data_IF_763337943729
#
_entry.id   IF_763337943729
#
_cell.length_a   1.000
_cell.length_b   1.000
_cell.length_c   1.000
_cell.angle_alpha   90.00
_cell.angle_beta   90.00
_cell.angle_gamma   90.00
#
_symmetry.space_group_name_H-M   'P 1'
#
loop_
_entity.id
_entity.type
_entity.pdbx_description
1 polymer ?
#
# COMPACT_ATOMS: atom_id res chain seq x y z
N UNK A 1 28.28 -5.16 -30.26
CA UNK A 1 27.78 -5.77 -28.89
C UNK A 1 27.40 -4.24 -27.86
N UNK A 2 28.47 -3.13 -27.85
CA UNK A 2 27.63 -2.17 -26.91
C UNK A 2 26.50 -1.05 -27.34
N UNK A 3 26.15 -1.28 -28.66
CA UNK A 3 24.84 -0.73 -29.16
C UNK A 3 23.77 -1.42 -28.91
N UNK A 4 23.56 -2.61 -28.88
CA UNK A 4 22.79 -3.29 -28.41
C UNK A 4 21.98 -3.48 -27.29
N UNK A 5 23.15 -3.23 -26.38
CA UNK A 5 22.87 -3.15 -24.44
C UNK A 5 22.22 -1.46 -24.29
N UNK A 6 22.52 -0.73 -25.37
CA UNK A 6 22.04 0.59 -25.20
C UNK A 6 20.52 0.89 -25.82
N UNK A 7 20.21 0.07 -26.58
CA UNK A 7 18.64 -0.27 -27.20
C UNK A 7 17.85 -1.10 -26.55
N UNK A 8 18.38 -2.15 -25.68
CA UNK A 8 17.89 -2.54 -24.74
C UNK A 8 16.98 -2.15 -23.63
N UNK A 9 18.48 -1.07 -23.17
CA UNK A 9 17.53 -0.07 -21.84
C UNK A 9 16.70 1.00 -22.64
N UNK A 10 16.94 1.35 -23.97
CA UNK A 10 15.66 2.35 -24.18
C UNK A 10 14.44 1.61 -24.47
N UNK A 11 14.02 0.65 -24.52
CA UNK A 11 12.85 -0.42 -25.00
C UNK A 11 12.28 -0.73 -23.45
N UNK A 12 13.20 -1.02 -22.33
CA UNK A 12 12.90 -1.38 -21.46
C UNK A 12 12.60 0.00 -20.83
N UNK A 13 13.16 1.35 -21.05
CA UNK A 13 12.63 2.26 -19.97
C UNK A 13 11.57 2.67 -20.66
N UNK A 14 11.36 2.77 -22.08
CA UNK A 14 9.84 3.26 -22.53
C UNK A 14 8.75 2.05 -22.35
N UNK A 15 8.97 0.86 -21.97
CA UNK A 15 8.26 -0.38 -21.70
C UNK A 15 7.94 0.09 -20.04
N UNK A 16 9.49 0.12 -19.32
CA UNK A 16 8.83 0.80 -17.52
C UNK A 16 7.64 1.59 -17.38
N UNK A 17 8.05 3.04 -18.36
CA UNK A 17 6.91 4.13 -18.44
C UNK A 17 5.68 3.41 -18.92
N UNK A 18 5.21 2.60 -19.27
CA UNK A 18 4.28 2.33 -20.61
C UNK A 18 4.21 3.18 -21.89
N UNK A 19 4.98 3.35 -22.47
CA UNK A 19 4.77 3.70 -23.69
C UNK A 19 5.10 3.08 -24.46
N UNK A 20 4.68 1.61 -24.39
CA UNK A 20 4.88 0.40 -25.96
C UNK A 20 3.05 0.56 -26.35
N UNK A 21 3.29 1.51 -27.88
CA UNK A 21 1.95 1.57 -28.42
C UNK A 21 2.85 -0.24 -29.35
N UNK A 22 1.80 -0.80 -29.13
CA UNK A 22 2.03 -2.68 -30.02
C UNK A 22 2.35 -2.81 -31.40
N UNK A 23 2.55 -1.68 -32.04
CA UNK A 23 2.53 -1.87 -33.54
C UNK A 23 3.85 -1.27 -33.89
N UNK A 24 4.74 -0.77 -33.62
CA UNK A 24 5.82 -0.46 -33.89
C UNK A 24 7.44 -1.07 -33.55
N UNK A 25 7.40 -2.15 -33.91
CA UNK A 25 8.53 -3.11 -34.01
C UNK A 25 9.95 -2.17 -35.01
N UNK A 26 10.72 -2.10 -33.56
CA UNK A 26 11.93 -0.83 -34.48
C UNK A 26 13.32 -2.49 -35.11
N UNK A 27 12.94 -2.50 -35.98
CA UNK A 27 14.00 -3.36 -36.47
C UNK A 27 15.23 -2.67 -36.96
N UNK A 28 16.28 -3.01 -36.66
CA UNK A 28 17.58 -2.45 -36.34
C UNK A 28 18.40 -3.82 -37.30
N UNK A 29 19.30 -3.75 -38.05
CA UNK A 29 20.34 -5.03 -38.46
C UNK A 29 21.40 -4.67 -38.19
N UNK A 30 22.04 -5.60 -37.49
CA UNK A 30 23.66 -5.82 -36.93
C UNK A 30 24.44 -5.03 -38.39
N UNK A 31 24.17 -5.10 -39.38
CA UNK A 31 24.78 -4.70 -40.47
C UNK A 31 24.61 -2.80 -40.91
N UNK A 32 23.49 -2.29 -40.00
CA UNK A 32 23.33 -0.81 -40.27
C UNK A 32 24.51 0.14 -40.13
N UNK A 33 24.66 0.87 -40.63
CA UNK A 33 25.96 2.09 -40.01
C UNK A 33 25.85 2.83 -38.65
N UNK A 34 26.51 2.92 -37.91
CA UNK A 34 26.80 3.65 -36.43
C UNK A 34 25.43 4.74 -36.72
N UNK A 35 25.66 5.59 -37.43
CA UNK A 35 25.11 6.71 -37.96
C UNK A 35 23.27 6.34 -37.72
N UNK A 36 22.68 5.08 -38.01
CA UNK A 36 21.58 4.64 -38.33
C UNK A 36 21.72 4.58 -36.81
N UNK A 37 22.17 3.89 -35.89
CA UNK A 37 21.46 4.05 -34.53
C UNK A 37 21.65 5.03 -34.18
N UNK A 38 22.23 5.91 -33.58
CA UNK A 38 22.46 7.33 -32.94
C UNK A 38 21.37 7.94 -33.82
N UNK A 39 20.82 8.18 -34.74
CA UNK A 39 19.82 8.68 -35.23
C UNK A 39 18.42 8.42 -35.04
N UNK A 40 18.21 6.61 -34.90
CA UNK A 40 16.70 6.34 -34.06
C UNK A 40 16.90 6.61 -32.91
N UNK A 41 18.22 6.87 -31.90
CA UNK A 41 18.18 6.58 -30.21
C UNK A 41 17.90 8.42 -30.17
N UNK A 42 18.08 8.98 -31.14
CA UNK A 42 18.01 10.32 -30.42
C UNK A 42 16.74 10.92 -31.33
N UNK A 43 16.08 9.90 -32.15
CA UNK A 43 14.46 9.93 -32.35
C UNK A 43 13.25 9.25 -31.16
N UNK A 44 14.00 8.43 -30.39
CA UNK A 44 13.10 7.57 -29.36
C UNK A 44 13.57 8.33 -28.21
N UNK A 45 14.57 8.91 -27.94
CA UNK A 45 14.65 9.87 -26.75
C UNK A 45 13.52 11.44 -26.93
N UNK A 46 13.57 11.88 -27.98
CA UNK A 46 12.32 12.70 -28.75
C UNK A 46 10.80 12.39 -28.53
N UNK A 47 10.92 10.98 -29.22
CA UNK A 47 8.95 10.65 -28.76
C UNK A 47 8.94 10.28 -27.11
N UNK A 48 10.17 9.76 -26.43
CA UNK A 48 9.79 9.14 -24.92
C UNK A 48 9.75 11.22 -24.40
N UNK A 49 10.26 12.04 -24.54
CA UNK A 49 9.99 13.20 -23.84
C UNK A 49 8.93 14.05 -24.66
N UNK A 50 8.64 13.50 -25.79
CA UNK A 50 7.10 14.21 -26.17
C UNK A 50 6.21 13.14 -25.87
N UNK A 51 6.11 11.88 -25.03
CA UNK A 51 5.22 11.24 -24.47
C UNK A 51 4.57 11.58 -23.40
N UNK A 52 6.18 11.92 -22.53
CA UNK A 52 5.89 12.46 -21.09
C UNK A 52 5.21 13.55 -21.18
N UNK A 53 5.35 14.15 -21.71
CA UNK A 53 5.02 15.46 -22.36
C UNK A 53 3.13 15.35 -22.06
N UNK A 54 2.61 14.62 -23.03
CA UNK A 54 1.35 14.17 -23.51
C UNK A 54 0.83 13.75 -21.80
N UNK A 55 1.56 12.75 -20.81
CA UNK A 55 0.99 11.95 -19.98
C UNK A 55 0.65 13.20 -18.78
N UNK A 56 1.71 13.45 -19.00
CA UNK A 56 1.90 15.32 -17.60
C UNK A 56 0.72 15.99 -18.21
N UNK A 57 0.68 16.42 -19.39
CA UNK A 57 -0.37 17.46 -20.01
C UNK A 57 -2.03 16.57 -19.44
N UNK A 58 -1.90 15.72 -19.60
CA UNK A 58 -3.25 14.53 -19.20
C UNK A 58 -4.15 14.66 -17.83
N UNK A 59 -2.51 14.47 -17.11
CA UNK A 59 -2.38 14.18 -15.76
C UNK A 59 -3.42 15.19 -15.28
N UNK A 60 -2.71 17.06 -15.70
CA UNK A 60 -3.26 18.24 -15.32
C UNK A 60 -5.17 18.61 -15.58
N UNK A 61 -4.88 17.43 -16.95
CA UNK A 61 -6.52 17.51 -17.68
C UNK A 61 -7.46 16.77 -16.69
N UNK A 62 -7.07 15.79 -16.07
CA UNK A 62 -7.66 14.71 -15.28
C UNK A 62 -7.14 14.31 -13.94
N UNK A 63 -7.20 15.10 -13.20
CA UNK A 63 -6.89 15.00 -11.65
C UNK A 63 -6.66 13.49 -11.05
N UNK A 64 -7.60 12.86 -11.36
CA UNK A 64 -7.91 11.04 -11.06
C UNK A 64 -6.47 10.13 -11.52
N UNK A 65 -5.73 10.47 -12.61
CA UNK A 65 -4.57 10.08 -13.04
C UNK A 65 -3.69 10.25 -12.48
N UNK A 66 -4.01 11.26 -11.17
CA UNK A 66 -2.01 11.20 -10.43
C UNK A 66 -1.94 10.17 -9.30
N UNK A 67 -3.10 9.71 -8.82
CA UNK A 67 -3.37 8.36 -8.15
C UNK A 67 -2.61 7.15 -8.88
N UNK A 68 -2.20 7.29 -10.12
CA UNK A 68 -1.66 6.27 -10.50
C UNK A 68 -0.70 6.11 -11.41
N UNK A 69 0.65 5.18 -11.33
CA UNK A 69 1.82 5.77 -11.94
C UNK A 69 1.05 5.18 -13.49
N UNK A 70 1.83 5.14 -15.03
CA UNK A 70 1.66 5.68 -16.25
C UNK A 70 1.06 3.43 -16.14
N UNK A 71 1.80 2.55 -16.37
CA UNK A 71 1.77 1.63 -15.52
C UNK A 71 0.62 0.75 -14.78
N UNK A 72 0.15 1.44 -13.88
CA UNK A 72 -0.91 0.93 -13.47
C UNK A 72 -2.35 1.09 -14.40
N UNK A 73 -2.17 2.48 -14.63
CA UNK A 73 -3.36 3.08 -15.67
C UNK A 73 -2.97 1.76 -16.56
N UNK A 74 -2.16 2.04 -17.24
CA UNK A 74 -2.30 0.60 -18.44
C UNK A 74 -2.61 -0.96 -18.22
N UNK A 75 -2.34 -1.14 -17.05
CA UNK A 75 -2.60 -2.56 -16.34
C UNK A 75 -4.20 -2.48 -16.46
N UNK A 76 -4.93 -1.19 -15.78
CA UNK A 76 -6.21 -0.74 -15.94
C UNK A 76 -7.14 -1.22 -17.17
N UNK A 77 -6.77 -0.47 -17.88
CA UNK A 77 -6.70 -0.74 -19.44
C UNK A 77 -6.80 -1.94 -19.90
N UNK A 78 -5.75 -2.54 -19.70
CA UNK A 78 -5.35 -4.26 -20.45
C UNK A 78 -6.63 -5.04 -19.21
N UNK A 79 -7.03 -4.99 -18.25
CA UNK A 79 -8.09 -5.65 -17.72
C UNK A 79 -9.16 -5.43 -17.99
N UNK A 80 -9.41 -4.15 -18.44
CA UNK A 80 -10.59 -3.63 -18.72
C UNK A 80 -11.24 -4.43 -20.31
N UNK A 81 -9.94 -4.21 -21.02
CA UNK A 81 -10.20 -4.19 -22.51
C UNK A 81 -10.64 -6.14 -22.27
N UNK A 82 -9.70 -6.73 -21.25
CA UNK A 82 -9.85 -8.17 -21.34
C UNK A 82 -11.23 -8.61 -20.54
N UNK A 83 -12.05 -7.95 -20.13
CA UNK A 83 -13.53 -8.36 -19.61
C UNK A 83 -14.48 -7.68 -20.56
N UNK A 84 -14.14 -6.82 -21.21
CA UNK A 84 -14.93 -6.82 -22.77
C UNK A 84 -14.61 -8.23 -23.34
N UNK A 85 -13.87 -8.71 -23.33
CA UNK A 85 -13.97 -10.22 -24.15
C UNK A 85 -14.17 -10.74 -23.49
N UNK A 86 -14.49 -11.38 -22.63
CA UNK A 86 -14.93 -12.37 -21.44
C UNK A 86 -16.89 -12.44 -21.62
N UNK A 87 -16.86 -13.70 -21.52
CA UNK A 87 -18.71 -13.60 -21.38
C UNK A 87 -19.48 -12.81 -20.41
N UNK A 88 -20.47 -12.39 -21.03
CA UNK A 88 -21.12 -11.17 -20.02
C UNK A 88 -21.56 -11.49 -18.67
N UNK A 89 -21.76 -13.23 -18.54
CA UNK A 89 -21.87 -13.94 -17.14
C UNK A 89 -21.52 -13.58 -16.48
N UNK A 90 -19.57 -13.14 -16.42
CA UNK A 90 -18.23 -13.25 -15.65
C UNK A 90 -18.04 -11.99 -15.67
N UNK A 91 -18.17 -10.38 -16.31
CA UNK A 91 -17.79 -8.97 -16.50
C UNK A 91 -17.92 -8.64 -15.01
N UNK A 92 -19.09 -9.01 -14.85
CA UNK A 92 -19.52 -8.01 -12.84
C UNK A 92 -18.23 -8.75 -12.05
N UNK A 93 -17.82 -9.98 -12.02
CA UNK A 93 -17.20 -10.60 -11.14
C UNK A 93 -15.32 -10.22 -11.21
N UNK A 94 -15.25 -10.27 -12.89
CA UNK A 94 -13.65 -10.05 -13.04
C UNK A 94 -13.96 -7.94 -13.30
N UNK A 95 -14.50 -7.79 -12.96
CA UNK A 95 -14.39 -6.40 -12.75
C UNK A 95 -14.22 -5.77 -11.50
N UNK A 96 -15.19 -6.41 -10.81
CA UNK A 96 -14.96 -6.48 -9.20
C UNK A 96 -13.57 -7.06 -8.93
N UNK A 97 -12.98 -7.78 -9.33
CA UNK A 97 -11.88 -8.19 -8.92
C UNK A 97 -10.66 -7.60 -9.30
N UNK A 98 -10.28 -7.07 -10.66
CA UNK A 98 -8.92 -6.56 -11.45
C UNK A 98 -9.31 -5.44 -11.40
N UNK A 99 -10.76 -4.19 -11.33
CA UNK A 99 -10.46 -2.99 -11.56
C UNK A 99 -11.22 -2.35 -10.73
N UNK A 100 -11.93 -2.73 -9.54
CA UNK A 100 -12.84 -1.88 -8.94
C UNK A 100 -11.93 -1.59 -8.10
N UNK A 101 -10.46 -2.40 -7.54
CA UNK A 101 -9.68 -2.30 -6.35
C UNK A 101 -8.89 -0.60 -7.05
N UNK A 102 -8.83 -0.36 -7.83
CA UNK A 102 -8.32 0.50 -8.75
C UNK A 102 -9.39 1.83 -8.30
N UNK A 103 -10.32 2.19 -8.65
CA UNK A 103 -11.60 2.86 -8.38
C UNK A 103 -11.66 3.20 -7.08
N UNK A 104 -11.84 2.50 -5.93
CA UNK A 104 -11.57 2.66 -4.83
C UNK A 104 -10.41 3.21 -4.25
N UNK A 105 -9.62 3.44 -4.78
CA UNK A 105 -7.90 4.41 -4.72
C UNK A 105 -8.73 6.10 -4.53
N UNK A 106 -9.62 5.79 -5.35
CA UNK A 106 -10.21 7.35 -5.94
C UNK A 106 -11.24 7.63 -4.67
N UNK A 107 -12.09 6.15 -4.53
CA UNK A 107 -13.64 6.57 -3.85
C UNK A 107 -13.32 5.13 -3.14
N UNK A 108 -13.28 5.19 -1.75
CA UNK A 108 -13.02 4.34 -1.05
C UNK A 108 -14.61 3.42 -0.47
N UNK A 109 -15.95 4.28 -0.96
CA UNK A 109 -16.92 3.86 -1.03
C UNK A 109 -17.75 3.79 -2.06
N UNK A 110 -17.08 3.53 -3.04
CA UNK A 110 -17.63 2.73 -3.86
C UNK A 110 -17.72 0.93 -3.91
N UNK A 111 -18.79 0.63 -4.63
CA UNK A 111 -19.24 -0.86 -4.28
C UNK A 111 -19.89 -1.10 -5.38
N UNK A 112 -20.42 -0.64 -6.63
CA UNK A 112 -20.62 -1.17 -7.78
C UNK A 112 -19.51 -0.44 -9.08
N UNK A 113 -19.35 -1.23 -9.14
CA UNK A 113 -18.18 -0.82 -10.69
C UNK A 113 -18.90 -1.27 -12.24
N UNK A 114 -19.81 -1.72 -12.44
CA UNK A 114 -20.85 -1.75 -13.84
C UNK A 114 -20.89 -0.61 -14.16
N UNK A 115 -21.55 0.54 -13.25
CA UNK A 115 -21.28 1.53 -14.33
C UNK A 115 -19.93 1.76 -15.44
N UNK A 116 -18.94 1.80 -14.79
CA UNK A 116 -17.87 2.38 -15.21
C UNK A 116 -17.53 1.60 -16.73
N UNK A 117 -17.71 -0.08 -16.18
CA UNK A 117 -17.71 -0.76 -17.11
C UNK A 117 -18.58 -0.18 -18.19
N UNK A 118 -19.86 -0.43 -17.78
CA UNK A 118 -20.79 0.20 -19.07
C UNK A 118 -20.05 1.47 -19.94
N UNK A 119 -19.70 2.23 -19.10
CA UNK A 119 -19.23 3.91 -19.93
C UNK A 119 -17.70 3.38 -20.97
N UNK A 120 -17.07 2.29 -19.86
CA UNK A 120 -15.96 1.93 -20.92
C UNK A 120 -16.27 1.09 -22.01
N UNK A 121 -17.54 0.28 -22.43
CA UNK A 121 -17.67 -0.76 -23.15
C UNK A 121 -18.14 0.33 -24.64
N UNK A 122 -19.24 1.53 -24.04
CA UNK A 122 -19.36 2.55 -25.15
C UNK A 122 -18.67 2.99 -25.53
N UNK A 123 -17.31 3.70 -24.85
CA UNK A 123 -16.28 4.14 -25.73
C UNK A 123 -15.32 3.26 -26.43
N UNK A 124 -14.85 2.14 -26.42
CA UNK A 124 -14.88 1.20 -27.39
C UNK A 124 -15.51 1.43 -28.62
N UNK A 125 -15.93 1.78 -28.91
CA UNK A 125 -16.98 2.44 -30.54
C UNK A 125 -16.47 3.76 -31.10
N UNK A 126 -16.03 4.36 -29.80
CA UNK A 126 -15.68 5.85 -30.72
C UNK A 126 -14.15 6.22 -30.20
N UNK A 127 -13.45 5.34 -30.78
CA UNK A 127 -12.42 5.61 -31.07
C UNK A 127 -11.30 6.33 -30.03
N UNK A 128 -11.61 6.87 -28.68
CA UNK A 128 -10.72 8.06 -28.39
C UNK A 128 -9.73 7.08 -27.80
N UNK A 129 -8.21 7.61 -27.59
CA UNK A 129 -7.45 7.23 -27.01
C UNK A 129 -7.29 6.49 -25.30
N UNK A 130 -7.33 5.23 -25.09
CA UNK A 130 -7.65 4.73 -23.92
C UNK A 130 -7.27 5.43 -22.96
N UNK A 131 -5.67 5.72 -22.76
CA UNK A 131 -5.52 6.22 -21.38
C UNK A 131 -6.30 7.74 -21.38
N UNK A 132 -6.53 8.39 -22.14
CA UNK A 132 -7.28 9.73 -21.73
C UNK A 132 -8.72 9.12 -21.60
N UNK A 133 -9.53 8.59 -22.09
CA UNK A 133 -10.92 8.29 -21.42
C UNK A 133 -10.98 7.41 -20.88
N UNK A 134 -9.63 6.57 -19.76
CA UNK A 134 -9.51 6.09 -18.58
C UNK A 134 -9.27 7.17 -17.32
N UNK A 135 -8.54 8.67 -17.94
CA UNK A 135 -8.28 9.37 -16.78
C UNK A 135 -9.78 10.64 -16.94
N UNK A 136 -10.69 10.37 -17.57
CA UNK A 136 -11.99 11.04 -17.70
C UNK A 136 -12.89 10.45 -16.46
N UNK A 137 -12.62 8.94 -16.56
CA UNK A 137 -13.49 7.78 -15.91
C UNK A 137 -12.88 8.48 -14.26
N UNK A 138 -11.09 7.74 -14.23
CA UNK A 138 -10.76 8.37 -13.12
C UNK A 138 -11.15 9.78 -12.17
N UNK A 139 -11.43 10.59 -13.11
CA UNK A 139 -11.38 12.33 -12.40
C UNK A 139 -13.46 12.35 -12.43
N UNK A 140 -13.81 11.77 -12.87
CA UNK A 140 -15.17 11.43 -12.74
C UNK A 140 -15.32 11.07 -11.38
N UNK A 141 -14.54 10.05 -11.29
CA UNK A 141 -14.98 9.05 -9.64
C UNK A 141 -14.60 9.43 -8.51
N UNK A 142 -12.77 10.33 -8.78
CA UNK A 142 -12.46 11.24 -7.97
C UNK A 142 -13.27 12.26 -7.74
N UNK A 143 -13.78 13.13 -8.59
CA UNK A 143 -14.97 14.16 -8.38
C UNK A 143 -15.73 13.93 -7.15
N UNK A 144 -16.35 12.67 -7.69
CA UNK A 144 -17.66 12.40 -7.16
C UNK A 144 -17.47 11.75 -5.86
N UNK A 145 -16.63 11.59 -5.72
CA UNK A 145 -16.00 10.94 -4.26
C UNK A 145 -15.81 11.99 -2.75
N UNK A 146 -16.49 11.25 -2.09
CA UNK A 146 -16.52 12.06 -0.22
C UNK A 146 -15.47 11.97 0.30
N UNK A 147 -14.20 11.45 -0.39
CA UNK A 147 -12.67 11.42 0.65
C UNK A 147 -12.35 12.84 0.29
N UNK A 148 -12.46 13.30 -0.81
CA UNK A 148 -11.78 14.58 -1.15
C UNK A 148 -12.65 16.02 -0.18
N UNK A 149 -13.88 15.66 -0.63
CA UNK A 149 -14.82 16.44 0.80
C UNK A 149 -14.07 16.58 2.42
N UNK A 150 -13.34 15.69 2.92
CA UNK A 150 -13.24 15.75 4.21
C UNK A 150 -11.83 15.66 4.37
N UNK A 151 -10.79 16.40 3.63
CA UNK A 151 -9.36 16.68 3.57
C UNK A 151 -9.31 17.40 5.09
N UNK A 152 -8.49 16.84 6.04
CA UNK A 152 -8.14 16.88 7.02
C UNK A 152 -7.84 18.60 7.28
N UNK A 153 -8.53 19.61 8.42
CA UNK A 153 -7.26 20.60 9.05
C UNK A 153 -6.10 20.19 9.37
N UNK A 154 -4.66 20.39 8.73
CA UNK A 154 -3.65 20.38 9.22
C UNK A 154 -2.89 19.76 10.48
N UNK A 155 -3.57 20.28 11.81
CA UNK A 155 -3.23 20.09 13.08
C UNK A 155 -4.41 19.81 14.09
N UNK A 156 -5.48 19.45 13.74
CA UNK A 156 -6.69 19.42 14.80
C UNK A 156 -7.19 17.96 14.11
N UNK A 157 -7.39 17.05 13.33
CA UNK A 157 -7.97 16.00 13.04
C UNK A 157 -7.13 14.99 12.72
N UNK A 158 -6.11 13.99 12.70
CA UNK A 158 -5.69 13.35 12.34
C UNK A 158 -6.31 12.31 11.25
N UNK A 159 -7.59 11.75 11.62
CA UNK A 159 -8.73 10.68 11.80
C UNK A 159 -8.62 11.05 10.42
N UNK A 160 -8.53 11.35 9.30
CA UNK A 160 -8.82 11.40 7.98
C UNK A 160 -7.40 11.13 7.45
N UNK A 161 -6.73 11.18 7.37
CA UNK A 161 -5.14 10.79 6.86
C UNK A 161 -5.15 9.96 5.90
N UNK A 162 -5.48 10.63 4.77
CA UNK A 162 -5.95 10.13 3.35
C UNK A 162 -4.37 9.02 3.00
N UNK A 163 -4.66 7.62 2.86
CA UNK A 163 -3.23 6.63 2.30
C UNK A 163 -2.45 7.32 1.10
N UNK A 164 -3.51 8.10 -0.08
CA UNK A 164 -2.82 8.07 -1.06
C UNK A 164 -2.14 9.62 -1.02
N UNK A 165 -2.35 10.25 0.21
CA UNK A 165 -1.44 11.78 0.85
C UNK A 165 0.10 11.36 0.87
N UNK A 166 0.55 10.00 1.58
CA UNK A 166 1.82 9.89 2.14
C UNK A 166 2.35 8.77 1.08
N UNK A 167 3.41 8.97 0.55
CA UNK A 167 4.00 7.96 -0.24
C UNK A 167 5.18 7.95 0.87
N UNK A 168 5.37 6.57 1.09
CA UNK A 168 6.38 5.74 1.85
C UNK A 168 7.03 5.38 0.86
N UNK A 169 8.88 5.82 0.76
CA UNK A 169 10.09 5.51 -0.31
C UNK A 169 10.44 3.84 -0.12
N UNK A 170 10.42 3.13 -0.97
CA UNK A 170 11.15 1.74 -0.58
C UNK A 170 12.18 2.08 -1.59
N UNK A 171 13.29 1.13 -1.88
CA UNK A 171 14.25 0.75 -2.75
C UNK A 171 13.58 0.97 -4.21
N UNK A 172 12.19 0.54 -4.73
CA UNK A 172 11.75 0.42 -5.77
C UNK A 172 10.81 1.52 -5.99
N UNK A 173 10.52 2.19 -5.25
CA UNK A 173 9.55 3.54 -5.72
C UNK A 173 10.65 3.97 -6.66
N UNK A 174 9.55 4.66 -7.73
CA UNK A 174 10.02 5.50 -8.54
C UNK A 174 9.78 7.14 -8.71
N UNK A 175 10.88 7.43 -9.79
CA UNK A 175 10.72 9.32 -10.34
C UNK A 175 9.18 9.16 -10.32
N UNK A 176 8.15 8.21 -10.75
CA UNK A 176 7.02 8.74 -10.88
C UNK A 176 5.80 8.77 -9.70
N UNK A 177 5.71 8.01 -8.97
CA UNK A 177 5.15 8.08 -7.55
C UNK A 177 5.74 9.46 -7.31
N UNK A 178 6.58 10.11 -7.15
CA UNK A 178 6.78 11.40 -6.42
C UNK A 178 6.51 12.01 -7.43
N UNK A 179 6.60 12.43 -8.56
CA UNK A 179 6.11 12.93 -9.74
C UNK A 179 4.22 13.12 -9.45
N UNK A 180 3.62 12.16 -8.87
CA UNK A 180 2.12 11.87 -9.05
C UNK A 180 2.10 12.66 -7.62
N UNK A 181 3.04 12.20 -6.61
CA UNK A 181 2.49 12.86 -5.43
C UNK A 181 2.82 14.08 -5.48
N UNK A 182 3.97 15.06 -5.96
CA UNK A 182 3.67 16.16 -6.13
C UNK A 182 2.64 17.08 -7.07
N UNK A 183 2.30 16.72 -8.00
CA UNK A 183 1.06 16.97 -8.84
C UNK A 183 -0.10 17.16 -8.15
N UNK A 184 -0.41 15.79 -7.05
CA UNK A 184 -1.51 16.06 -6.53
C UNK A 184 -1.43 17.35 -5.58
N UNK A 185 -0.35 17.50 -5.14
CA UNK A 185 -0.37 18.30 -3.97
C UNK A 185 -0.99 19.97 -4.41
N UNK A 186 -0.09 19.94 -5.82
CA UNK A 186 -0.56 20.97 -6.65
C UNK A 186 -1.89 21.23 -7.09
N UNK A 187 -2.11 20.52 -7.73
CA UNK A 187 -3.89 20.31 -8.06
C UNK A 187 -5.01 20.43 -7.37
N UNK A 188 -4.94 20.05 -6.17
CA UNK A 188 -5.63 20.46 -4.69
C UNK A 188 -5.92 21.54 -4.33
N UNK A 189 -5.41 22.94 -5.22
CA UNK A 189 -4.77 23.87 -5.04
C UNK A 189 -5.57 25.16 -6.08
N UNK A 190 -5.90 24.72 -7.37
CA UNK A 190 -6.67 24.80 -8.74
C UNK A 190 -8.15 24.53 -8.91
N UNK A 191 -8.57 23.75 -8.26
CA UNK A 191 -9.92 23.99 -8.06
C UNK A 191 -11.33 24.77 -6.86
N UNK A 192 -9.82 25.04 -5.80
CA UNK A 192 -10.94 25.82 -4.48
C UNK A 192 -10.86 27.25 -4.38
N UNK A 193 -11.87 27.61 -5.39
CA UNK A 193 -11.87 29.08 -5.51
C UNK A 193 -12.57 29.75 -4.17
N UNK A 194 -13.44 28.56 -3.74
CA UNK A 194 -13.76 29.10 -2.24
C UNK A 194 -12.53 29.13 -1.10
N UNK A 195 -12.44 30.29 -0.71
CA UNK A 195 -11.44 30.79 0.26
C UNK A 195 -11.27 29.97 1.22
N UNK A 196 -12.43 29.45 1.77
CA UNK A 196 -12.60 28.22 3.18
C UNK A 196 -12.23 26.91 3.02
N UNK A 197 -11.40 26.67 2.09
CA UNK A 197 -11.18 24.84 1.68
C UNK A 197 -9.96 24.31 2.82
N UNK A 198 -9.96 23.56 3.01
CA UNK A 198 -8.64 23.00 4.36
C UNK A 198 -7.38 22.66 2.93
N UNK A 199 -6.46 23.12 3.05
CA UNK A 199 -5.14 22.41 2.74
C UNK A 199 -4.53 21.02 2.62
N UNK A 200 -4.99 20.02 2.19
CA UNK A 200 -4.63 18.97 2.57
C UNK A 200 -3.23 18.63 2.66
N UNK A 201 -2.61 17.86 3.83
CA UNK A 201 -1.26 17.88 3.82
C UNK A 201 -1.02 16.43 2.62
N UNK A 202 -0.12 16.90 2.23
CA UNK A 202 0.91 15.32 1.52
C UNK A 202 2.35 15.21 1.82
N UNK A 203 2.48 14.28 1.95
CA UNK A 203 3.82 13.53 2.84
C UNK A 203 4.84 12.80 1.75
N UNK A 204 6.31 13.22 1.50
CA UNK A 204 7.14 11.90 1.38
C UNK A 204 7.79 11.20 2.69
N UNK A 205 7.95 10.22 2.92
CA UNK A 205 8.41 9.12 4.25
C UNK A 205 9.65 8.40 3.40
N UNK A 206 10.92 9.07 4.10
CA UNK A 206 12.30 8.12 4.46
C UNK A 206 12.97 8.42 2.70
N UNK A 207 12.65 9.25 1.90
CA UNK A 207 13.86 9.61 0.59
C UNK A 207 14.66 8.80 0.89
N UNK A 208 15.60 8.61 1.87
CA UNK A 208 16.76 7.91 2.03
C UNK A 208 16.41 6.32 1.58
N UNK A 209 15.63 5.44 1.56
CA UNK A 209 15.38 4.87 1.33
C UNK A 209 15.06 4.64 -0.48
N UNK A 210 15.15 5.61 -1.25
CA UNK A 210 15.20 5.67 -2.70
C UNK A 210 16.38 4.97 -2.88
N UNK A 211 16.55 4.55 -4.36
CA UNK A 211 17.55 4.16 -5.01
C UNK A 211 18.45 5.34 -5.72
N UNK A 212 19.65 5.36 -5.37
CA UNK A 212 20.24 6.00 -5.33
C UNK A 212 20.41 6.75 -6.77
N UNK A 213 20.39 5.90 -8.08
CA UNK A 213 19.98 6.57 -8.98
C UNK A 213 18.01 7.56 -9.30
N UNK A 214 17.42 7.17 -8.63
CA UNK A 214 15.84 8.04 -8.22
C UNK A 214 15.66 9.07 -7.34
N UNK A 215 17.17 8.91 -6.12
CA UNK A 215 17.56 10.15 -5.62
C UNK A 215 17.54 10.83 -6.32
N UNK A 216 18.67 11.03 -7.08
CA UNK A 216 18.92 11.99 -7.57
C UNK A 216 17.87 12.80 -9.05
N UNK A 217 16.70 11.79 -9.20
CA UNK A 217 16.25 12.19 -10.50
C UNK A 217 15.35 13.47 -9.69
N UNK A 218 15.11 12.35 -8.07
CA UNK A 218 14.12 13.25 -7.64
C UNK A 218 14.09 14.55 -6.93
N UNK A 219 15.63 14.87 -6.74
CA UNK A 219 15.77 16.13 -6.43
C UNK A 219 15.98 16.67 -7.34
N UNK A 220 16.16 16.30 -8.52
CA UNK A 220 15.81 17.58 -9.58
C UNK A 220 14.46 18.13 -10.15
N UNK A 221 13.46 16.51 -9.62
CA UNK A 221 11.89 16.89 -9.95
C UNK A 221 11.72 18.05 -8.75
N UNK A 222 12.16 18.21 -7.50
CA UNK A 222 11.84 18.54 -6.34
C UNK A 222 12.03 20.20 -6.88
N UNK A 223 13.66 20.39 -7.19
CA UNK A 223 14.10 21.86 -7.38
C UNK A 223 13.11 22.13 -8.65
N UNK A 224 12.62 21.46 -9.95
CA UNK A 224 11.96 22.05 -10.81
C UNK A 224 10.21 22.29 -10.40
N UNK A 225 9.65 21.59 -9.32
CA UNK A 225 8.65 22.07 -9.58
C UNK A 225 8.04 22.41 -8.04
N UNK A 226 9.01 22.55 -7.19
CA UNK A 226 8.91 23.14 -6.07
C UNK A 226 9.56 24.43 -5.96
N UNK A 227 10.94 24.58 -6.29
CA UNK A 227 11.76 25.47 -6.23
C UNK A 227 12.14 26.47 -7.04
N UNK A 228 11.22 26.37 -8.64
CA UNK A 228 11.29 27.16 -9.79
C UNK A 228 10.60 28.62 -8.79
N UNK A 229 11.13 29.67 -9.24
CA UNK A 229 11.00 30.41 -9.29
C UNK A 229 9.82 31.68 -10.04
N UNK A 230 9.15 30.78 -10.95
CA UNK A 230 7.78 30.79 -12.01
C UNK A 230 7.37 30.06 -11.03
N UNK A 231 6.61 29.08 -10.36
CA UNK A 231 6.32 28.22 -9.83
C UNK A 231 6.26 28.67 -8.27
N UNK A 232 6.76 29.77 -7.53
CA UNK A 232 6.78 30.00 -6.02
C UNK A 232 6.16 31.35 -6.22
N UNK A 233 5.94 31.83 -7.47
CA UNK A 233 5.04 33.00 -7.59
C UNK A 233 4.00 33.38 -8.16
N UNK A 234 3.33 31.64 -8.59
CA UNK A 234 1.86 31.47 -8.74
C UNK A 234 1.32 30.66 -7.95
N UNK A 235 1.82 29.65 -7.06
CA UNK A 235 1.73 29.08 -6.40
C UNK A 235 0.17 29.35 -5.31
N UNK A 236 -1.05 28.48 -5.23
CA UNK A 236 -2.06 28.88 -3.88
C UNK A 236 -1.30 27.77 -2.90
N UNK A 237 -1.10 28.36 -2.15
CA UNK A 237 -1.10 27.55 -0.58
C UNK A 237 -1.32 25.94 -0.55
N UNK A 238 -0.29 25.48 -0.39
CA UNK A 238 0.29 24.07 -0.73
C UNK A 238 1.00 23.54 0.77
N UNK A 239 0.48 22.01 1.15
CA UNK A 239 1.42 21.64 2.78
C UNK A 239 2.03 20.60 2.17
N UNK A 240 3.27 20.31 1.52
CA UNK A 240 3.89 19.30 1.48
C UNK A 240 5.17 19.29 2.49
N UNK A 241 5.00 17.81 2.74
CA UNK A 241 6.05 17.59 3.99
C UNK A 241 7.28 16.74 3.69
N UNK A 242 8.10 16.34 4.11
CA UNK A 242 9.11 15.20 3.67
C UNK A 242 9.84 14.86 4.86
N UNK A 243 9.85 14.10 5.35
CA UNK A 243 10.11 13.17 6.84
C UNK A 243 11.29 12.24 6.41
N UNK A 244 12.04 12.62 6.62
CA UNK A 244 13.72 11.97 6.51
C UNK A 244 14.33 11.84 7.83
N UNK A 245 14.75 10.94 8.27
CA UNK A 245 15.93 10.20 8.89
C UNK A 245 17.00 10.16 8.96
N UNK A 246 17.81 10.94 7.48
CA UNK A 246 19.20 11.40 7.26
C UNK A 246 18.96 12.27 6.87
N UNK A 247 19.77 13.09 7.56
CA UNK A 247 20.18 14.93 7.23
C UNK A 247 21.04 15.25 5.70
N UNK A 248 21.76 13.96 5.78
CA UNK A 248 22.88 14.04 4.68
C UNK A 248 22.21 13.41 3.61
N UNK A 249 20.94 13.15 3.39
CA UNK A 249 20.68 12.95 1.68
C UNK A 249 20.00 13.98 1.63
N UNK A 250 20.37 13.82 -0.31
CA UNK A 250 19.99 14.80 -1.36
C UNK A 250 19.06 15.26 -1.14
N UNK A 251 17.92 14.78 -0.83
CA UNK A 251 16.16 14.89 -0.77
C UNK A 251 16.27 16.48 0.37
N UNK A 252 16.61 16.07 1.59
CA UNK A 252 16.80 16.54 3.13
C UNK A 252 17.17 17.77 2.73
N UNK A 253 18.89 17.28 1.93
CA UNK A 253 19.74 18.71 1.56
C UNK A 253 18.72 19.59 0.86
N UNK A 254 18.44 19.26 -0.14
CA UNK A 254 17.46 20.11 -1.16
C UNK A 254 16.85 21.04 -0.24
N UNK A 255 15.70 20.39 0.50
CA UNK A 255 14.66 20.88 1.35
C UNK A 255 15.19 21.75 2.64
N UNK A 256 16.65 21.88 3.10
CA UNK A 256 17.17 21.91 4.65
C UNK A 256 16.95 23.35 4.48
N UNK A 257 16.30 24.50 3.81
CA UNK A 257 16.30 26.00 3.55
C UNK A 257 14.29 26.02 4.29
N UNK A 258 13.87 24.80 4.19
CA UNK A 258 12.45 24.32 5.07
C UNK A 258 12.47 23.43 6.07
N UNK A 259 13.86 23.12 6.68
CA UNK A 259 13.77 22.82 7.80
C UNK A 259 13.00 23.24 8.76
N UNK A 260 11.64 22.33 9.47
CA UNK A 260 11.29 22.86 11.21
C UNK A 260 11.79 21.14 11.93
N UNK A 261 12.10 21.94 13.39
CA UNK A 261 12.58 20.71 14.32
C UNK A 261 11.10 20.88 15.08
N UNK A 262 10.73 19.93 15.22
CA UNK A 262 9.51 19.52 15.93
C UNK A 262 10.11 19.37 17.56
N UNK A 263 9.56 20.30 18.33
CA UNK A 263 9.35 20.11 19.78
C UNK A 263 8.55 18.66 20.12
N UNK A 264 9.72 17.41 20.91
CA UNK A 264 8.60 16.36 20.78
C UNK A 264 8.05 16.43 21.91
N UNK A 265 7.76 17.30 23.07
CA UNK A 265 6.98 18.04 24.15
C UNK A 265 5.66 18.49 23.70
N UNK A 266 5.31 18.56 22.29
CA UNK A 266 4.10 20.08 22.12
C UNK A 266 2.75 19.10 21.96
N UNK A 267 3.24 17.71 21.02
CA UNK A 267 1.17 16.99 21.07
C UNK A 267 1.96 15.72 20.91
N UNK A 268 2.06 15.20 21.88
CA UNK A 268 1.54 13.49 21.37
C UNK A 268 -0.04 13.76 21.47
N UNK A 269 -0.47 13.89 19.78
CA UNK A 269 -1.80 13.37 19.13
C UNK A 269 -1.44 11.61 19.22
N UNK A 270 -2.27 11.21 20.39
CA UNK A 270 -1.88 9.66 20.12
C UNK A 270 -2.94 9.42 18.88
N UNK A 271 -2.48 9.02 18.12
CA UNK A 271 -2.93 8.83 16.66
C UNK A 271 -3.11 7.39 16.42
N UNK A 272 -2.84 6.69 17.05
CA UNK A 272 -3.15 5.10 17.88
C UNK A 272 -4.85 5.45 18.20
N UNK A 273 -5.20 5.96 19.02
CA UNK A 273 -6.55 6.29 19.35
C UNK A 273 -7.37 6.50 18.50
N UNK A 274 -7.36 7.55 17.45
CA UNK A 274 -7.81 8.47 16.52
C UNK A 274 -7.63 6.85 15.32
N UNK A 275 -6.63 5.95 14.83
CA UNK A 275 -6.85 5.23 13.73
C UNK A 275 -7.35 3.74 14.12
N UNK A 276 -7.02 3.01 15.64
CA UNK A 276 -7.52 2.02 16.05
C UNK A 276 -8.33 1.73 17.38
N UNK A 277 -9.05 1.16 16.69
CA UNK A 277 -9.65 0.62 18.62
C UNK A 277 -8.81 -0.27 19.52
N UNK A 278 -9.06 0.01 20.42
CA UNK A 278 -8.40 -0.55 21.45
C UNK A 278 -8.88 -1.48 22.36
N UNK A 279 -10.61 -1.61 22.25
CA UNK A 279 -10.87 -3.08 22.97
C UNK A 279 -11.41 -3.78 22.04
N UNK A 280 -11.03 -5.45 22.09
CA UNK A 280 -11.57 -6.34 21.09
C UNK A 280 -13.02 -6.23 21.30
N UNK A 281 -13.46 -6.39 22.36
CA UNK A 281 -14.87 -6.34 22.80
C UNK A 281 -15.68 -5.07 21.78
N UNK A 282 -15.44 -3.93 21.58
CA UNK A 282 -15.63 -2.99 20.81
C UNK A 282 -16.09 -3.21 18.93
N UNK A 283 -14.32 -3.47 18.88
CA UNK A 283 -14.39 -4.01 17.56
C UNK A 283 -15.26 -4.94 17.27
N UNK A 284 -15.81 -6.01 17.97
CA UNK A 284 -16.67 -7.44 17.82
C UNK A 284 -17.95 -6.22 17.75
N UNK A 285 -18.54 -5.42 17.91
CA UNK A 285 -19.67 -5.52 18.27
C UNK A 285 -20.04 -3.98 18.21
N UNK A 286 -19.21 -2.90 17.32
CA UNK A 286 -19.31 -1.83 16.76
C UNK A 286 -19.23 -2.27 15.49
N UNK A 287 -20.57 -1.59 14.42
CA UNK A 287 -20.43 -1.88 13.06
C UNK A 287 -19.84 -0.19 12.62
N UNK A 288 -20.98 1.18 12.78
CA UNK A 288 -20.76 2.19 12.71
C UNK A 288 -19.57 2.50 12.54
N UNK A 289 -19.10 3.37 11.95
CA UNK A 289 -17.66 3.81 12.41
C UNK A 289 -16.35 3.08 13.02
N UNK A 290 -16.62 1.66 13.02
CA UNK A 290 -15.54 0.39 12.71
C UNK A 290 -13.95 1.07 12.75
N UNK A 291 -13.07 1.10 13.44
CA UNK A 291 -11.79 1.16 13.75
C UNK A 291 -11.58 0.03 13.35
N UNK A 292 -9.83 -0.41 12.64
CA UNK A 292 -9.04 -1.23 12.55
C UNK A 292 -9.11 -1.55 13.91
N UNK A 293 -8.60 -2.75 14.36
CA UNK A 293 -7.76 -3.44 15.75
C UNK A 293 -6.98 -4.37 15.48
N UNK A 294 -5.28 -3.45 16.63
CA UNK A 294 -4.53 -3.82 16.27
C UNK A 294 -4.08 -4.52 18.25
N UNK A 295 -3.22 -5.43 18.22
CA UNK A 295 -3.27 -5.91 19.42
C UNK A 295 -1.87 -6.71 19.11
N UNK A 296 -0.40 -6.82 20.41
CA UNK A 296 0.49 -7.31 20.47
C UNK A 296 0.93 -8.10 21.20
N UNK A 297 1.45 -9.53 20.99
CA UNK A 297 1.71 -10.38 22.02
C UNK A 297 2.83 -10.16 22.35
N UNK A 298 3.79 -10.15 23.04
CA UNK A 298 5.11 -9.80 23.43
C UNK A 298 5.69 -11.36 24.51
N UNK A 299 6.62 -11.48 25.18
CA UNK A 299 7.21 -12.08 26.29
C UNK A 299 8.46 -12.42 26.28
N UNK A 300 9.01 -12.02 27.37
CA UNK A 300 10.29 -12.05 27.99
C UNK A 300 11.18 -13.30 27.71
N UNK A 301 10.12 -14.69 26.79
CA UNK A 301 11.45 -15.79 26.67
C UNK A 301 10.65 -16.55 25.83
N UNK A 302 11.32 -17.47 24.77
CA UNK A 302 10.71 -18.29 24.10
C UNK A 302 9.72 -19.60 23.90
N UNK A 303 8.65 -19.41 24.08
CA UNK A 303 7.82 -21.05 24.38
C UNK A 303 7.30 -20.39 25.46
N UNK A 304 6.69 -19.06 25.71
CA UNK A 304 5.58 -18.77 26.62
C UNK A 304 3.84 -19.11 26.10
N UNK A 305 3.94 -19.75 24.61
CA UNK A 305 2.54 -20.03 24.22
C UNK A 305 1.45 -18.50 23.42
N UNK A 306 2.59 -17.49 23.21
CA UNK A 306 1.79 -16.85 22.54
C UNK A 306 0.83 -17.22 21.20
N UNK A 307 1.19 -18.03 20.49
CA UNK A 307 0.20 -18.33 19.78
C UNK A 307 -0.93 -18.81 20.03
N UNK A 308 -0.64 -19.93 21.28
CA UNK A 308 -2.09 -20.21 21.99
C UNK A 308 -2.60 -19.31 22.67
N UNK A 309 -2.09 -18.20 23.23
CA UNK A 309 -2.96 -17.03 23.61
C UNK A 309 -3.44 -16.63 22.57
N UNK A 310 -3.08 -15.95 21.87
CA UNK A 310 -3.89 -16.06 20.64
C UNK A 310 -5.36 -16.26 20.10
N UNK A 311 -4.76 -17.75 19.98
CA UNK A 311 -5.73 -18.68 19.72
C UNK A 311 -6.99 -18.66 20.59
N UNK A 312 -6.94 -18.79 22.21
CA UNK A 312 -7.87 -18.65 22.96
C UNK A 312 -8.65 -17.18 22.75
N UNK A 313 -7.88 -16.00 23.04
CA UNK A 313 -8.53 -14.89 22.94
C UNK A 313 -9.61 -14.59 21.80
N UNK A 314 -9.13 -15.45 20.40
CA UNK A 314 -10.08 -15.07 19.57
C UNK A 314 -11.23 -16.18 19.59
N UNK A 315 -11.33 -17.42 20.46
CA UNK A 315 -12.05 -18.35 20.17
C UNK A 315 -13.45 -18.03 20.50
N UNK A 316 -14.26 -16.85 20.60
CA UNK A 316 -15.22 -16.18 20.99
C UNK A 316 -16.34 -16.67 19.70
N UNK A 317 -15.82 -16.05 18.87
CA UNK A 317 -16.48 -16.07 17.55
C UNK A 317 -16.05 -17.11 16.45
N UNK A 318 -17.00 -17.79 15.10
CA UNK A 318 -17.13 -18.35 14.14
C UNK A 318 -16.23 -17.17 13.09
N UNK A 319 -15.10 -16.80 13.52
CA UNK A 319 -14.19 -15.86 12.71
C UNK A 319 -13.51 -16.57 11.85
N UNK A 320 -13.32 -15.95 10.69
CA UNK A 320 -12.13 -16.08 9.62
C UNK A 320 -10.55 -16.12 10.17
N UNK A 321 -9.81 -16.70 10.29
CA UNK A 321 -8.34 -16.54 11.10
C UNK A 321 -7.17 -16.92 9.60
N UNK A 322 -7.07 -15.70 9.34
CA UNK A 322 -5.94 -15.83 8.52
C UNK A 322 -4.08 -15.79 9.08
N UNK A 323 -3.58 -17.11 9.15
CA UNK A 323 -2.41 -16.82 9.57
C UNK A 323 -1.15 -16.25 8.78
N UNK A 324 -0.04 -16.02 9.44
CA UNK A 324 0.98 -15.87 8.24
C UNK A 324 2.05 -15.44 9.35
N UNK A 325 3.09 -16.05 8.30
CA UNK A 325 4.57 -16.86 8.84
C UNK A 325 5.59 -15.28 8.29
N UNK A 326 6.03 -14.43 8.91
CA UNK A 326 7.32 -14.32 8.63
C UNK A 326 8.75 -14.93 9.28
N UNK A 327 9.23 -16.07 8.32
CA UNK A 327 10.22 -16.47 9.24
C UNK A 327 11.59 -16.57 7.86
N UNK A 328 11.85 -15.32 7.78
CA UNK A 328 12.61 -15.03 6.44
C UNK A 328 13.51 -13.44 6.92
N UNK A 329 14.58 -13.18 6.98
CA UNK A 329 15.19 -11.79 6.98
C UNK A 329 14.52 -11.06 5.67
N UNK A 330 14.36 -11.65 4.58
CA UNK A 330 13.61 -10.76 3.73
C UNK A 330 12.33 -11.16 3.33
N UNK A 331 11.49 -9.93 2.95
CA UNK A 331 9.81 -9.97 3.12
C UNK A 331 9.28 -10.75 1.78
N UNK A 332 9.04 -11.68 1.43
CA UNK A 332 8.16 -12.50 0.55
C UNK A 332 6.72 -11.35 -0.02
N UNK A 333 6.77 -11.08 -0.90
CA UNK A 333 5.64 -10.02 -1.74
C UNK A 333 4.96 -10.47 -1.79
N UNK A 334 5.41 -11.64 -2.49
CA UNK A 334 4.60 -12.26 -3.59
C UNK A 334 3.44 -13.24 -2.75
N UNK A 335 3.84 -14.09 -1.90
CA UNK A 335 3.16 -14.72 -1.02
C UNK A 335 2.26 -13.70 0.21
N UNK A 336 2.88 -13.11 0.43
CA UNK A 336 1.91 -11.37 1.35
C UNK A 336 1.21 -10.89 0.38
N UNK A 337 1.06 -10.48 -0.34
CA UNK A 337 0.17 -10.00 -1.45
C UNK A 337 -0.69 -11.07 -1.83
N UNK A 338 -0.25 -12.19 -1.97
CA UNK A 338 -1.67 -13.65 -2.37
C UNK A 338 -2.20 -13.83 -1.31
N UNK A 339 -1.54 -14.06 -0.25
CA UNK A 339 -2.07 -13.94 0.98
C UNK A 339 -3.00 -13.10 1.87
N UNK A 340 -2.73 -11.87 1.56
CA UNK A 340 -3.93 -10.55 2.20
C UNK A 340 -4.84 -10.34 1.53
N UNK A 341 -4.35 -10.52 -0.15
CA UNK A 341 -5.26 -10.07 -0.96
C UNK A 341 -6.53 -11.02 -1.10
N UNK A 342 -6.21 -12.33 -1.31
CA UNK A 342 -7.19 -13.37 -1.04
C UNK A 342 -8.81 -12.91 -0.09
N UNK A 343 -8.40 -12.40 0.92
CA UNK A 343 -9.28 -11.91 1.81
C UNK A 343 -9.73 -10.60 2.15
N UNK A 344 -8.85 -9.85 0.68
CA UNK A 344 -9.74 -8.61 0.93
C UNK A 344 -11.40 -8.55 0.52
N UNK A 345 -12.07 -7.84 1.52
CA UNK A 345 -13.81 -8.02 0.91
C UNK A 345 -13.63 -7.95 -0.43
N UNK A 346 -12.93 -7.55 -1.28
CA UNK A 346 -12.96 -7.02 -2.27
C UNK A 346 -12.79 -8.57 -3.84
N UNK A 347 -13.05 -9.77 -2.92
CA UNK A 347 -13.03 -10.91 -3.67
C UNK A 347 -14.03 -11.83 -3.47
N UNK A 348 -15.16 -12.09 -4.65
CA UNK A 348 -15.95 -13.01 -4.93
C UNK A 348 -15.45 -14.06 -5.32
N UNK A 349 -15.05 -15.12 -5.00
CA UNK A 349 -14.69 -16.43 -5.59
C UNK A 349 -16.39 -17.12 -6.05
N UNK A 350 -16.10 -17.03 -7.31
CA UNK A 350 -17.01 -17.32 -8.11
C UNK A 350 -16.50 -17.69 -9.52
N UNK A 351 -15.41 -18.28 -9.43
CA UNK A 351 -14.97 -18.74 -10.84
C UNK A 351 -14.87 -20.07 -10.65
N UNK A 352 -15.32 -21.01 -10.92
CA UNK A 352 -15.00 -22.14 -11.00
C UNK A 352 -14.40 -23.45 -10.36
N UNK A 353 -15.14 -23.54 -9.63
CA UNK A 353 -15.74 -24.96 -9.03
C UNK A 353 -16.09 -26.01 -9.61
N UNK A 354 -15.65 -26.50 -11.03
CA UNK A 354 -16.48 -27.81 -11.90
C UNK A 354 -17.62 -28.29 -10.83
N UNK A 355 -18.56 -28.58 -11.18
CA UNK A 355 -20.23 -28.47 -10.72
C UNK A 355 -19.89 -29.89 -9.83
N UNK A 356 -18.84 -30.18 -9.12
CA UNK A 356 -18.50 -31.12 -8.78
C UNK A 356 -18.74 -31.29 -7.20
N UNK A 357 -17.70 -29.98 -6.81
CA UNK A 357 -17.53 -29.73 -4.95
C UNK A 357 -18.67 -28.50 -5.07
N UNK A 358 -19.49 -28.68 -3.88
CA UNK A 358 -20.51 -27.69 -3.45
C UNK A 358 -20.13 -27.66 -2.03
N UNK A 359 -19.36 -27.23 -2.03
CA UNK A 359 -19.22 -26.43 -0.43
C UNK A 359 -19.64 -25.01 -0.67
N UNK A 360 -20.56 -24.92 -0.02
CA UNK A 360 -21.12 -23.42 0.30
C UNK A 360 -20.01 -22.43 0.92
N UNK A 361 -19.58 -21.95 -0.01
CA UNK A 361 -18.85 -20.46 -0.24
C UNK A 361 -19.74 -19.53 0.45
N UNK A 362 -20.11 -19.48 1.21
CA UNK A 362 -20.73 -18.15 1.82
C UNK A 362 -20.15 -16.92 1.29
N UNK A 363 -21.22 -16.05 0.62
CA UNK A 363 -20.82 -15.13 -0.14
C UNK A 363 -20.26 -14.29 1.41
N UNK A 364 -19.18 -13.52 1.22
CA UNK A 364 -18.80 -12.75 2.55
C UNK A 364 -19.19 -11.07 2.33
N UNK A 365 -19.55 -10.59 3.77
CA UNK A 365 -20.62 -9.11 3.25
C UNK A 365 -19.14 -8.22 3.65
N UNK A 366 -19.47 -6.71 3.69
CA UNK A 366 -18.63 -5.70 3.94
C UNK A 366 -18.11 -5.61 5.74
N UNK A 367 -19.33 -6.07 6.64
CA UNK A 367 -19.46 -6.43 7.75
C UNK A 367 -18.90 -7.71 8.68
N UNK A 368 -18.21 -8.95 7.12
CA UNK A 368 -17.46 -9.66 8.27
C UNK A 368 -16.11 -9.35 8.48
N UNK A 369 -15.70 -9.84 9.56
CA UNK A 369 -14.57 -9.52 10.31
C UNK A 369 -13.33 -10.61 9.78
N UNK A 370 -12.37 -9.70 9.77
CA UNK A 370 -10.79 -11.04 9.09
C UNK A 370 -9.72 -10.22 10.01
N UNK A 371 -9.46 -11.87 10.78
CA UNK A 371 -8.64 -11.66 11.50
C UNK A 371 -7.30 -12.07 10.95
N UNK A 372 -6.40 -11.01 11.63
CA UNK A 372 -5.16 -11.55 11.19
C UNK A 372 -3.88 -12.02 11.99
N UNK A 373 -3.55 -13.02 12.46
CA UNK A 373 -2.39 -13.68 13.23
C UNK A 373 -1.66 -13.28 12.36
N UNK A 374 -0.20 -12.74 12.54
CA UNK A 374 0.75 -12.03 12.06
C UNK A 374 1.95 -12.97 13.04
N UNK A 375 2.73 -13.70 12.35
CA UNK A 375 3.95 -14.35 13.36
C UNK A 375 5.53 -13.95 13.07
N UNK A 376 5.56 -13.18 13.60
CA UNK A 376 7.29 -12.29 13.34
C UNK A 376 8.07 -13.10 14.07
N UNK A 377 8.73 -14.15 13.72
CA UNK A 377 10.09 -14.83 13.91
C UNK A 377 11.00 -13.77 14.01
N UNK A 378 12.03 -14.11 15.20
CA UNK A 378 13.55 -13.50 15.14
C UNK A 378 14.71 -13.62 14.06
N UNK A 379 14.20 -13.72 13.22
CA UNK A 379 14.88 -14.04 11.94
C UNK A 379 14.65 -12.82 10.85
N UNK A 380 13.46 -11.82 11.49
CA UNK A 380 13.28 -10.98 10.06
C UNK A 380 14.35 -9.76 10.44
N UNK A 381 14.46 -9.15 9.14
CA UNK A 381 14.94 -8.56 8.72
C UNK A 381 14.04 -7.13 9.12
N UNK A 382 15.35 -5.91 9.06
CA UNK A 382 14.74 -4.23 9.44
C UNK A 382 13.24 -3.87 8.17
N UNK A 383 13.25 -4.94 7.25
CA UNK A 383 12.57 -4.27 6.48
C UNK A 383 10.57 -4.83 6.95
N UNK A 384 10.71 -5.38 8.41
CA UNK A 384 9.21 -6.19 8.74
C UNK A 384 8.83 -4.48 9.41
N UNK A 385 9.69 -3.54 9.77
CA UNK A 385 9.01 -2.26 10.38
C UNK A 385 8.19 -1.58 8.86
N UNK A 386 9.14 -1.39 7.97
CA UNK A 386 8.24 -0.47 6.74
C UNK A 386 7.19 -1.36 6.26
N UNK A 387 7.67 -2.97 6.46
CA UNK A 387 6.00 -3.71 5.65
C UNK A 387 4.93 -3.13 6.80
N UNK A 388 5.18 -3.09 8.50
CA UNK A 388 3.77 -3.27 9.54
C UNK A 388 3.71 -1.79 9.89
N UNK A 389 4.22 -0.80 8.73
CA UNK A 389 3.83 0.15 8.62
C UNK A 389 2.90 0.38 7.48
N UNK A 390 3.15 0.39 6.44
CA UNK A 390 2.54 0.26 5.08
C UNK A 390 1.06 -0.27 5.73
N UNK A 391 1.20 -1.94 6.07
CA UNK A 391 0.28 -2.26 6.10
C UNK A 391 -0.86 -2.04 7.25
N UNK A 392 -0.54 -0.96 8.47
CA UNK A 392 -1.28 -0.46 9.32
C UNK A 392 -1.78 0.96 9.14
N UNK A 393 -1.19 1.29 7.44
CA UNK A 393 -2.03 2.93 6.79
C UNK A 393 -2.82 2.18 6.37
N UNK A 394 -3.27 1.38 5.84
CA UNK A 394 -4.01 0.57 5.02
C UNK A 394 -4.60 -0.82 5.04
N UNK A 395 -4.92 -0.87 6.34
CA UNK A 395 -5.93 -1.71 6.79
C UNK A 395 -7.39 -0.98 6.67
N UNK A 396 -8.41 -2.01 6.70
CA UNK A 396 -9.81 -1.91 6.55
C UNK A 396 -10.63 -1.65 7.80
N UNK A 397 -11.28 -1.35 7.96
CA UNK A 397 -12.46 -0.97 9.55
C UNK A 397 -12.73 -2.33 10.07
N UNK A 398 -12.59 -3.27 9.30
CA UNK A 398 -13.14 -4.92 9.44
C UNK A 398 -12.09 -5.80 9.64
N UNK A 399 -10.87 -5.18 9.78
CA UNK A 399 -9.81 -6.30 10.35
C UNK A 399 -8.98 -5.51 11.21
N UNK A 400 -8.77 -7.39 11.93
CA UNK A 400 -8.13 -6.89 13.67
C UNK A 400 -6.59 -7.80 13.02
N UNK A 401 -5.31 -7.62 13.65
CA UNK A 401 -4.25 -7.61 13.65
C UNK A 401 -3.70 -8.23 14.85
N UNK A 402 -3.51 -9.77 15.34
CA UNK A 402 -3.34 -10.36 16.84
C UNK A 402 -1.56 -10.10 15.75
N UNK A 403 -0.72 -9.79 16.61
CA UNK A 403 0.74 -9.56 16.17
C UNK A 403 1.76 -10.30 17.28
N UNK A 404 2.60 -11.41 16.71
CA UNK A 404 3.41 -12.01 17.71
C UNK A 404 4.30 -11.79 17.37
N UNK A 405 5.14 -11.02 18.64
CA UNK A 405 6.55 -10.65 18.44
C UNK A 405 7.12 -11.48 18.87
N UNK A 406 8.68 -11.89 18.94
CA UNK A 406 9.63 -12.78 19.14
C UNK A 406 9.92 -12.13 20.35
N UNK A 407 10.50 -12.63 21.40
CA UNK A 407 11.32 -12.80 22.64
C UNK A 407 12.67 -11.70 22.73
N UNK A 408 13.16 -12.48 21.26
CA UNK A 408 14.83 -11.87 20.79
C UNK A 408 14.66 -11.52 19.05
N UNK A 409 15.58 -10.61 19.12
CA UNK A 409 15.94 -10.59 16.83
C UNK A 409 17.23 -11.26 16.72
N UNK A 410 17.63 -11.91 15.84
CA UNK A 410 18.99 -12.41 15.55
C UNK A 410 19.85 -11.26 15.08
N UNK A 411 19.04 -10.68 14.58
CA UNK A 411 19.79 -9.01 13.16
C UNK A 411 19.39 -7.63 13.96
N UNK A 412 18.75 -7.44 14.72
CA UNK A 412 18.05 -6.23 14.99
C UNK A 412 18.79 -5.95 16.64
N UNK A 413 19.43 -4.85 16.68
CA UNK A 413 20.21 -4.69 18.19
C UNK A 413 18.17 -3.97 18.71
N UNK A 414 18.38 -4.43 19.57
CA UNK A 414 16.72 -3.69 20.48
C UNK A 414 16.25 -4.96 20.65
N UNK A 415 14.64 -4.44 21.46
CA UNK A 415 13.48 -5.23 21.98
C UNK A 415 12.42 -5.36 21.07
N UNK A 416 11.72 -5.61 21.20
CA UNK A 416 10.55 -5.83 20.39
C UNK A 416 9.62 -4.74 20.31
N UNK A 417 9.59 -3.57 21.16
CA UNK A 417 9.26 -2.20 21.05
C UNK A 417 10.00 -1.08 19.49
N UNK A 418 11.16 -2.01 19.56
CA UNK A 418 11.51 -1.50 18.25
C UNK A 418 11.40 -1.47 16.70
N UNK A 419 10.66 -2.59 16.76
CA UNK A 419 9.91 -3.02 15.36
C UNK A 419 8.80 -1.96 14.74
N UNK A 420 8.23 -1.07 16.22
CA UNK A 420 7.79 0.24 15.81
C UNK A 420 7.36 1.41 16.10
N UNK A 421 8.79 1.68 16.40
CA UNK A 421 9.48 2.57 16.47
C UNK A 421 9.38 3.90 15.67
N UNK A 422 9.48 3.73 14.01
CA UNK A 422 9.52 4.19 13.18
C UNK A 422 9.03 5.63 12.84
N UNK A 423 7.75 5.39 13.54
CA UNK A 423 6.59 6.27 13.23
C UNK A 423 5.87 6.59 14.43
N UNK A 424 5.91 5.52 15.33
CA UNK A 424 4.89 5.76 16.84
C UNK A 424 6.23 5.82 17.78
N UNK A 425 6.35 6.78 18.28
CA UNK A 425 7.59 7.01 18.64
C UNK A 425 7.51 6.28 20.48
N UNK A 426 6.28 5.60 20.47
CA UNK A 426 6.14 4.95 21.78
C UNK A 426 4.43 4.22 21.24
N UNK A 427 4.19 3.02 20.18
CA UNK A 427 3.54 2.96 20.25
C UNK A 427 2.63 2.26 21.32
N UNK A 428 1.41 2.60 21.82
CA UNK A 428 0.29 2.14 22.56
C UNK A 428 -0.87 1.19 22.54
N UNK A 429 -0.56 0.35 21.11
CA UNK A 429 -1.34 -0.83 20.48
C UNK A 429 -1.18 -1.50 22.35
N UNK A 430 -2.60 -2.15 22.67
CA UNK A 430 -2.95 -2.93 23.63
C UNK A 430 -1.75 -4.11 23.65
N UNK A 431 -1.24 -4.00 24.55
CA UNK A 431 0.03 -5.44 24.62
C UNK A 431 -0.24 -6.32 25.29
N UNK A 432 0.12 -7.86 25.37
CA UNK A 432 -0.01 -8.61 26.06
C UNK A 432 1.21 -9.19 26.67
N UNK A 433 1.64 -9.00 27.56
CA UNK A 433 3.10 -9.75 28.00
C UNK A 433 2.40 -11.14 28.02
N UNK A 434 2.77 -11.85 27.56
CA UNK A 434 2.45 -13.94 27.43
C UNK A 434 3.42 -14.07 28.59
N UNK A 435 2.85 -14.64 29.63
CA UNK A 435 3.83 -14.83 30.84
C UNK A 435 3.09 -16.50 31.58
N UNK A 436 3.89 -16.91 32.81
CA UNK A 436 3.40 -18.01 33.43
C UNK A 436 2.08 -18.17 33.79
N UNK A 437 1.77 -16.91 34.34
CA UNK A 437 0.74 -16.37 35.47
C UNK A 437 -0.75 -15.87 34.20
N UNK A 438 -0.77 -15.38 32.99
CA UNK A 438 -1.74 -14.79 32.50
C UNK A 438 -2.19 -16.26 31.01
N UNK A 439 -0.71 -17.37 31.21
CA UNK A 439 -0.72 -18.61 30.06
C UNK A 439 -0.52 -19.38 30.84
N UNK A 440 -1.00 -20.02 31.65
CA UNK A 440 -0.71 -20.92 32.52
C UNK A 440 -0.19 -22.39 31.44
N UNK A 441 0.81 -22.78 31.41
CA UNK A 441 0.87 -24.12 30.57
C UNK A 441 -0.04 -25.10 30.96
N UNK A 442 -1.23 -25.57 30.08
CA UNK A 442 -1.81 -26.82 30.79
C UNK A 442 -1.47 -27.56 29.43
N UNK A 443 -0.85 -29.09 30.28
CA UNK A 443 -0.95 -30.30 29.83
C UNK A 443 -2.36 -30.58 29.03
N UNK A 444 -2.27 -31.21 27.61
CA UNK A 444 -3.65 -31.83 27.42
C UNK A 444 -3.88 -33.36 27.99
N UNK A 445 -5.37 -33.55 28.14
CA UNK A 445 -5.46 -34.96 28.55
C UNK A 445 -4.30 -36.09 28.64
N UNK A 446 -3.53 -36.40 27.29
CA UNK A 446 -3.10 -37.02 27.00
C UNK A 446 -1.85 -37.26 28.00
N UNK A 447 -1.45 -35.85 27.46
CA UNK A 447 -0.22 -35.58 28.27
C UNK A 447 0.17 -35.59 29.96
N UNK A 448 -1.23 -35.28 30.59
CA UNK A 448 -1.39 -35.70 31.83
C UNK A 448 -1.45 -36.58 32.08
N UNK A 449 -2.16 -37.97 31.77
CA UNK A 449 -2.24 -39.23 31.39
C UNK A 449 -0.86 -40.24 31.74
N UNK A 450 0.12 -39.79 30.72
CA UNK A 450 1.13 -39.37 30.61
C UNK A 450 2.01 -39.51 31.80
N UNK A 451 1.96 -38.02 32.47
CA UNK A 451 3.00 -37.71 33.26
C UNK A 451 2.34 -38.50 34.98
N UNK A 452 0.77 -38.65 34.88
CA UNK A 452 0.48 -39.21 36.39
C UNK A 452 0.85 -40.86 36.24
N UNK A 453 1.11 -41.23 35.06
CA UNK A 453 1.41 -42.72 35.28
C UNK A 453 2.62 -43.01 35.22
N UNK A 454 3.54 -41.89 34.33
CA UNK A 454 4.84 -42.05 34.86
C UNK A 454 5.22 -42.02 36.52
N UNK A 455 5.01 -40.66 36.63
CA UNK A 455 4.89 -40.85 38.33
C UNK A 455 4.46 -41.72 39.28
N UNK A 456 3.25 -42.76 38.84
CA UNK A 456 2.83 -43.79 39.47
C UNK A 456 4.00 -45.04 39.56
N UNK A 457 4.56 -45.08 38.11
CA UNK A 457 5.10 -46.48 38.16
C UNK A 457 6.61 -45.73 39.09
N UNK A 458 7.11 -44.35 38.84
CA UNK A 458 8.57 -43.96 39.59
C UNK A 458 8.33 -44.36 40.62
N UNK A 459 7.43 -44.12 41.43
CA UNK A 459 7.08 -44.53 42.70
C UNK A 459 6.85 -45.66 43.54
N UNK A 460 7.05 -46.69 42.76
CA UNK A 460 6.69 -48.21 42.98
C UNK A 460 8.34 -49.36 42.71
N UNK A 461 9.01 -48.03 42.04
CA UNK A 461 10.60 -48.11 42.34
C UNK A 461 11.90 -48.19 43.04
N UNK A 462 11.05 -47.11 43.96
CA UNK A 462 11.72 -46.55 45.62
C UNK A 462 11.06 -47.60 46.32
#
# INVERSE_FOLDING_TARGET
MKFAKIFMRFELTIGKRGGLDKKEMLMLHAKDPIDTFEKEKKEWISRLEKWKKECLSLRNIYPGLTYFTINEARHVIVNMDQILLSNYECRDDLAFKYVLPYFQRLDYSLQNISPIIDEWTKQSEEKEESLQFLGKLFSKTWSNSKNNETAPDCFAKVDTLCREHVLICKETTTEEEVECLLLRTFLCTKEDKTQNARTPLYCLVWPEKLAMTTVTKVTVLLRRMLLSQSELRQMHPYLFVVISSNQENEVAITLQQFKRTFNANETSLNVEDILYIEQWKSFLTEKVDRKPFVQLYTSKNVGMGKTWKIKHDIKSKKLERIYMRFNSSIIDWDFIVNTFWQYLPCQFNNISKTASQQDETKERTKDDLVVYHLDISSCVGKEINDFLFQLFFHVNPNMAFFIEIPSKFDSLQGTAADILYTLFPKPRFPTIDVNKDNNPFQFGREAQYCIINGLKNSKLTT
#
